data_IF_906187642705
#
_entry.id   IF_906187642705
#
_cell.length_a   1.000
_cell.length_b   1.000
_cell.length_c   1.000
_cell.angle_alpha   90.00
_cell.angle_beta   90.00
_cell.angle_gamma   90.00
#
_symmetry.space_group_name_H-M   'P 1'
#
loop_
_entity.id
_entity.type
_entity.pdbx_description
1 polymer ?
#
# COMPACT_ATOMS: atom_id res chain seq x y z
N UNK A 1 2.70 5.44 21.24
CA UNK A 1 3.56 4.56 21.81
C UNK A 1 4.66 5.36 22.60
N UNK A 2 5.22 4.57 23.76
CA UNK A 2 6.09 4.77 24.48
C UNK A 2 7.48 4.20 24.00
N UNK A 3 8.54 5.09 23.92
CA UNK A 3 9.82 4.68 23.61
C UNK A 3 10.29 3.28 24.34
N UNK A 4 10.09 4.04 26.20
CA UNK A 4 11.06 3.02 27.12
C UNK A 4 10.08 1.45 27.39
N UNK A 5 8.87 1.58 27.28
CA UNK A 5 7.83 0.48 26.88
C UNK A 5 8.21 -0.52 25.54
N UNK A 6 8.82 -0.05 24.41
CA UNK A 6 9.62 -0.43 23.65
C UNK A 6 10.93 -1.27 23.84
N UNK A 7 11.61 -0.79 24.26
CA UNK A 7 12.72 -0.94 25.02
C UNK A 7 12.96 -2.33 25.92
N UNK A 8 11.72 -2.26 26.80
CA UNK A 8 11.42 -2.87 28.07
C UNK A 8 11.37 -4.27 27.16
N UNK A 9 9.88 -4.50 26.39
CA UNK A 9 9.65 -5.81 25.45
C UNK A 9 10.77 -5.86 24.32
N UNK A 10 11.32 -5.25 23.60
CA UNK A 10 13.16 -5.63 23.15
C UNK A 10 13.88 -6.08 23.77
N UNK A 11 13.78 -5.88 25.06
CA UNK A 11 15.20 -6.21 26.27
C UNK A 11 16.20 -5.36 25.83
N UNK A 12 16.06 -4.72 25.21
CA UNK A 12 17.42 -3.68 24.81
C UNK A 12 17.29 -2.26 25.08
N UNK A 13 18.30 -1.89 25.48
CA UNK A 13 18.74 -0.15 26.45
C UNK A 13 17.90 0.80 25.18
N UNK A 14 16.87 1.69 25.94
CA UNK A 14 17.03 3.18 25.30
C UNK A 14 18.39 3.64 24.34
N UNK A 15 19.37 3.71 25.21
CA UNK A 15 20.10 4.68 24.42
C UNK A 15 20.79 3.55 22.80
N UNK A 16 20.61 1.69 23.09
CA UNK A 16 20.64 1.12 21.90
C UNK A 16 19.69 1.51 20.61
N UNK A 17 18.38 1.80 21.21
CA UNK A 17 17.16 2.51 20.46
C UNK A 17 17.48 3.59 19.30
N UNK A 18 17.88 4.59 20.26
CA UNK A 18 18.35 5.89 20.09
C UNK A 18 19.35 6.03 19.03
N UNK A 19 20.26 5.50 19.19
CA UNK A 19 21.77 5.02 18.43
C UNK A 19 21.66 4.66 16.92
N UNK A 20 20.11 4.30 16.88
CA UNK A 20 19.54 3.77 15.57
C UNK A 20 18.32 4.54 14.90
N UNK A 21 17.52 4.85 15.69
CA UNK A 21 16.37 6.05 15.46
C UNK A 21 16.01 6.95 16.67
N UNK A 22 16.62 8.76 15.96
CA UNK A 22 16.92 9.67 16.78
C UNK A 22 15.32 9.67 17.75
N UNK A 23 14.72 9.47 16.53
CA UNK A 23 13.14 10.14 17.24
C UNK A 23 12.08 9.14 17.40
N UNK A 24 11.32 9.16 18.18
CA UNK A 24 10.07 8.04 18.25
C UNK A 24 8.97 7.95 16.65
N UNK A 25 9.12 8.93 15.90
CA UNK A 25 8.36 8.80 14.72
C UNK A 25 9.30 8.38 13.48
N UNK A 26 10.41 8.48 14.29
CA UNK A 26 11.44 7.43 13.10
C UNK A 26 11.25 6.11 13.40
N UNK A 27 11.49 5.49 14.96
CA UNK A 27 11.42 4.38 14.72
C UNK A 27 9.88 3.55 14.21
N UNK A 28 8.98 4.49 14.53
CA UNK A 28 7.37 4.13 13.69
C UNK A 28 7.54 3.82 12.14
N UNK A 29 7.99 4.85 12.07
CA UNK A 29 8.40 5.12 9.84
C UNK A 29 9.41 3.72 9.23
N UNK A 30 10.19 3.44 10.45
CA UNK A 30 11.28 2.21 10.01
C UNK A 30 10.24 1.05 10.50
N UNK A 31 9.76 1.04 11.71
CA UNK A 31 8.77 -0.15 12.05
C UNK A 31 8.03 -0.47 10.45
N UNK A 32 7.33 0.56 10.26
CA UNK A 32 6.44 0.33 9.37
C UNK A 32 6.83 -0.12 8.21
N UNK A 33 7.59 0.72 7.18
CA UNK A 33 8.78 0.16 6.27
C UNK A 33 8.74 -1.23 6.10
N UNK A 34 9.53 -1.99 7.23
CA UNK A 34 9.83 -3.29 7.58
C UNK A 34 8.47 -4.05 7.71
N UNK A 35 7.67 -3.28 8.05
CA UNK A 35 6.71 -4.61 7.97
C UNK A 35 5.37 -4.36 6.87
N UNK A 36 5.78 -3.79 5.77
CA UNK A 36 5.46 -3.16 4.70
C UNK A 36 5.99 -4.50 3.56
N UNK A 37 7.51 -4.49 3.67
CA UNK A 37 8.17 -5.47 3.15
C UNK A 37 7.90 -6.56 3.22
N UNK A 38 7.88 -6.89 4.56
CA UNK A 38 7.80 -8.41 5.12
C UNK A 38 6.33 -8.75 4.83
N UNK A 39 5.31 -8.25 4.37
CA UNK A 39 3.78 -8.26 4.29
C UNK A 39 3.24 -7.72 3.08
N UNK A 40 3.19 -6.39 3.22
CA UNK A 40 2.29 -6.11 1.92
C UNK A 40 3.04 -6.04 0.38
N UNK A 41 4.08 -5.61 0.58
CA UNK A 41 5.42 -6.06 -0.91
C UNK A 41 5.68 -7.34 -0.75
N UNK A 42 5.46 -8.18 -0.04
CA UNK A 42 6.26 -9.36 0.26
C UNK A 42 5.62 -10.46 -1.22
N UNK A 43 6.93 -10.31 -2.23
CA UNK A 43 6.25 -11.34 -3.48
C UNK A 43 5.85 -10.63 -4.72
N UNK A 44 5.61 -9.25 -4.56
CA UNK A 44 4.73 -8.10 -5.32
C UNK A 44 5.56 -8.25 -6.21
N UNK A 45 7.02 -8.29 -6.37
CA UNK A 45 7.96 -8.24 -7.64
C UNK A 45 7.90 -9.61 -8.04
N UNK A 46 7.87 -10.59 -8.06
CA UNK A 46 8.11 -12.05 -8.52
C UNK A 46 6.23 -11.95 -8.78
N UNK A 47 5.81 -11.60 -8.67
CA UNK A 47 4.17 -11.58 -8.99
C UNK A 47 3.82 -11.31 -10.33
N UNK A 48 4.65 -9.65 -10.66
CA UNK A 48 4.43 -9.08 -11.77
C UNK A 48 4.90 -10.45 -12.99
N UNK A 49 5.80 -10.85 -12.85
CA UNK A 49 6.73 -11.55 -13.70
C UNK A 49 5.85 -13.24 -13.80
N UNK A 50 4.79 -13.12 -12.81
CA UNK A 50 4.33 -14.82 -12.97
C UNK A 50 2.61 -14.29 -13.34
N UNK A 51 2.33 -13.26 -13.92
CA UNK A 51 1.12 -13.03 -14.51
C UNK A 51 0.77 -13.02 -16.05
N UNK A 52 -0.23 -13.70 -15.94
CA UNK A 52 -1.10 -14.55 -17.63
C UNK A 52 -0.19 -13.39 -18.74
N UNK A 53 -1.00 -12.41 -18.35
CA UNK A 53 -1.10 -11.39 -19.47
C UNK A 53 -2.23 -11.49 -20.30
N UNK A 54 -2.98 -12.31 -20.09
CA UNK A 54 -4.48 -12.46 -20.84
C UNK A 54 -5.16 -11.95 -20.93
N UNK A 55 -5.63 -10.88 -19.58
CA UNK A 55 -6.63 -10.16 -18.99
C UNK A 55 -6.18 -9.01 -18.22
N UNK A 56 -6.07 -7.67 -18.23
CA UNK A 56 -5.55 -6.83 -18.02
C UNK A 56 -6.45 -6.41 -16.28
N UNK A 57 -7.53 -6.91 -16.39
CA UNK A 57 -8.52 -6.58 -15.33
C UNK A 57 -7.94 -7.83 -14.43
N UNK A 58 -7.87 -8.97 -14.63
CA UNK A 58 -7.18 -10.17 -13.44
C UNK A 58 -5.97 -10.15 -13.22
N UNK A 59 -5.15 -9.01 -14.10
CA UNK A 59 -3.80 -8.85 -13.47
C UNK A 59 -3.50 -7.62 -12.37
N UNK A 60 -4.60 -6.89 -12.93
CA UNK A 60 -4.38 -5.70 -12.07
C UNK A 60 -5.03 -6.18 -10.51
N UNK A 61 -6.06 -6.75 -10.96
CA UNK A 61 -6.77 -7.75 -9.67
C UNK A 61 -5.50 -8.48 -8.47
N UNK A 62 -4.97 -9.37 -9.19
CA UNK A 62 -3.83 -9.80 -8.41
C UNK A 62 -3.04 -8.64 -7.71
N UNK A 63 -2.77 -7.89 -8.09
CA UNK A 63 -1.65 -7.52 -7.66
C UNK A 63 -2.33 -6.37 -6.64
N UNK A 64 -3.76 -6.20 -6.62
CA UNK A 64 -4.58 -4.88 -5.97
C UNK A 64 -4.75 -6.25 -4.54
N UNK A 65 -5.20 -7.46 -4.81
CA UNK A 65 -5.22 -8.19 -3.69
C UNK A 65 -3.73 -8.29 -2.83
N UNK A 66 -2.90 -8.82 -3.75
CA UNK A 66 -1.69 -8.77 -2.92
C UNK A 66 -1.32 -7.72 -2.16
N UNK A 67 -1.76 -6.11 -2.56
CA UNK A 67 -1.35 -5.48 -1.63
C UNK A 67 -2.36 -4.90 -0.39
N UNK A 68 -3.79 -5.19 -0.78
CA UNK A 68 -4.60 -5.23 0.07
C UNK A 68 -5.18 -5.87 0.97
N UNK A 69 -4.81 -7.51 1.17
CA UNK A 69 -4.86 -8.17 2.01
C UNK A 69 -4.07 -8.56 2.91
N UNK A 70 -3.15 -7.80 3.28
CA UNK A 70 -2.17 -7.59 4.30
C UNK A 70 -3.16 -6.78 5.19
N UNK A 71 -3.22 -5.56 4.97
CA UNK A 71 -3.95 -4.65 5.19
C UNK A 71 -5.52 -4.80 6.02
N UNK A 72 -6.04 -5.86 5.36
CA UNK A 72 -7.31 -5.96 6.14
C UNK A 72 -7.24 -7.12 6.74
N UNK A 73 -6.13 -8.14 7.19
CA UNK A 73 -6.08 -9.04 8.42
C UNK A 73 -5.17 -8.01 9.36
N UNK A 74 -4.30 -6.84 8.62
CA UNK A 74 -4.17 -6.12 9.73
C UNK A 74 -4.26 -4.66 10.18
N UNK A 75 -5.94 -4.42 10.33
CA UNK A 75 -6.40 -3.42 10.12
C UNK A 75 -5.87 -1.94 10.98
N UNK A 76 -4.87 -2.24 12.28
CA UNK A 76 -4.39 -1.58 13.08
C UNK A 76 -3.43 -0.90 12.55
N UNK A 77 -2.50 -1.87 11.12
CA UNK A 77 -1.26 -0.98 10.43
C UNK A 77 -1.26 0.26 9.60
N UNK A 78 -2.71 -0.47 9.02
CA UNK A 78 -3.65 0.44 7.97
C UNK A 78 -3.28 1.99 8.74
N UNK A 79 -4.46 1.55 9.67
CA UNK A 79 -4.43 3.05 10.91
C UNK A 79 -3.16 3.42 11.09
N UNK A 80 -2.44 2.92 11.44
CA UNK A 80 -1.20 3.55 11.67
C UNK A 80 -0.14 4.09 10.69
N UNK A 81 -0.38 3.68 9.81
CA UNK A 81 0.11 4.42 8.55
C UNK A 81 -0.08 5.32 7.81
N UNK A 82 -1.57 5.30 7.80
CA UNK A 82 -2.19 7.11 8.22
C UNK A 82 -1.96 8.12 9.37
N UNK A 83 -1.85 7.67 10.38
CA UNK A 83 -1.30 8.39 10.96
C UNK A 83 0.29 9.10 11.32
N UNK A 84 0.96 8.22 10.40
CA UNK A 84 2.47 8.56 10.55
C UNK A 84 3.01 8.89 9.18
N UNK A 85 2.13 8.86 8.06
CA UNK A 85 2.30 9.59 6.80
C UNK A 85 2.37 10.97 6.66
N UNK A 86 1.55 11.49 7.71
CA UNK A 86 1.68 13.16 8.10
C UNK A 86 2.22 13.56 9.27
N UNK A 87 2.57 12.59 9.67
CA UNK A 87 4.07 13.28 10.61
C UNK A 87 5.35 13.13 10.12
N UNK A 88 6.29 13.73 10.65
CA UNK A 88 7.85 13.68 10.78
C UNK A 88 8.50 12.07 9.94
N UNK A 89 9.33 11.97 8.58
CA UNK A 89 9.52 11.20 7.99
C UNK A 89 7.88 10.32 7.50
N UNK A 90 6.80 10.58 7.12
CA UNK A 90 5.75 10.22 6.67
C UNK A 90 5.80 10.33 4.88
N UNK A 91 6.85 10.94 4.49
CA UNK A 91 7.26 11.23 2.82
C UNK A 91 7.88 10.20 2.71
N UNK A 92 8.34 9.51 3.61
CA UNK A 92 9.59 8.49 3.41
C UNK A 92 8.77 6.94 2.94
N UNK A 93 7.40 7.07 3.69
CA UNK A 93 6.64 5.86 3.76
C UNK A 93 5.85 5.67 2.06
N UNK A 94 5.55 7.33 1.96
CA UNK A 94 4.45 7.53 0.82
C UNK A 94 5.97 7.11 -0.56
N UNK A 95 6.99 7.00 -0.62
CA UNK A 95 7.90 7.51 -1.15
C UNK A 95 8.72 5.87 -1.63
N UNK A 96 8.57 4.97 0.17
CA UNK A 96 8.29 3.48 -0.17
C UNK A 96 7.67 2.39 -0.97
N UNK A 97 6.09 3.01 -0.65
CA UNK A 97 5.31 2.46 -1.54
C UNK A 97 5.15 2.88 -3.29
N UNK A 98 5.43 4.22 -3.64
CA UNK A 98 5.78 4.35 -5.16
C UNK A 98 6.78 3.55 -5.45
N UNK A 99 7.64 3.30 -5.01
CA UNK A 99 9.13 2.46 -5.31
C UNK A 99 8.49 0.98 -5.68
N UNK A 100 7.61 0.72 -4.58
CA UNK A 100 7.27 -1.09 -4.48
C UNK A 100 6.56 -1.13 -5.38
N UNK A 101 5.24 -0.58 -5.75
CA UNK A 101 3.73 -0.39 -6.41
C UNK A 101 4.04 -0.12 -7.76
N UNK A 102 4.72 0.87 -8.52
CA UNK A 102 4.91 1.65 -9.82
C UNK A 102 5.28 0.20 -10.72
N UNK A 103 6.53 0.38 -10.22
CA UNK A 103 7.54 -0.81 -11.12
C UNK A 103 6.58 -1.75 -11.77
N UNK A 104 5.46 -2.63 -10.83
CA UNK A 104 4.66 -3.89 -11.43
C UNK A 104 3.21 -2.98 -12.03
N UNK A 105 2.75 -1.84 -11.51
CA UNK A 105 1.96 -1.24 -12.76
C UNK A 105 2.18 -1.01 -13.89
N UNK A 106 3.43 -0.38 -14.00
CA UNK A 106 3.94 -0.18 -15.44
C UNK A 106 4.35 -1.57 -16.18
N UNK A 107 4.65 -2.44 -15.44
CA UNK A 107 4.98 -3.94 -16.01
C UNK A 107 3.33 -4.36 -16.85
N UNK A 108 2.55 -4.33 -16.00
CA UNK A 108 1.21 -4.85 -16.38
C UNK A 108 0.45 -3.80 -17.43
N UNK A 109 0.71 -2.24 -17.45
CA UNK A 109 0.60 -1.25 -18.54
C UNK A 109 1.38 -1.37 -19.81
N UNK A 110 1.98 -2.23 -19.81
CA UNK A 110 3.25 -2.27 -20.71
C UNK A 110 2.32 -2.33 -22.66
N UNK A 111 1.69 -3.15 -21.93
CA UNK A 111 1.05 -3.33 -23.04
C UNK A 111 -0.13 -2.74 -23.93
N UNK A 112 -0.64 -1.69 -22.93
CA UNK A 112 -1.77 -1.37 -22.83
C UNK A 112 -1.56 -0.06 -24.05
N UNK A 113 -2.70 0.54 -24.48
CA UNK A 113 -2.72 2.01 -24.78
C UNK A 113 -2.04 2.92 -24.19
N UNK A 114 -1.34 3.72 -24.55
CA UNK A 114 -0.65 4.70 -23.53
C UNK A 114 -1.33 6.15 -23.15
N UNK A 115 -2.52 6.26 -23.86
CA UNK A 115 -3.72 7.29 -23.48
C UNK A 115 -4.42 6.54 -22.19
N UNK A 116 -5.02 5.33 -22.32
CA UNK A 116 -5.49 4.35 -21.35
C UNK A 116 -4.71 4.27 -20.22
N UNK A 117 -3.64 3.78 -20.69
CA UNK A 117 -2.84 3.79 -19.11
C UNK A 117 -2.64 5.20 -18.36
N UNK A 118 -2.71 5.78 -18.77
CA UNK A 118 -2.31 7.09 -18.11
C UNK A 118 -3.85 7.59 -17.27
N UNK A 119 -4.64 7.20 -17.85
CA UNK A 119 -6.20 7.80 -17.66
C UNK A 119 -6.79 7.03 -16.36
N UNK A 120 -6.28 5.66 -16.41
CA UNK A 120 -6.55 4.37 -15.81
C UNK A 120 -5.67 4.86 -14.37
N UNK A 121 -4.39 5.28 -14.22
CA UNK A 121 -3.22 5.44 -13.51
C UNK A 121 -3.62 6.34 -12.44
N UNK A 122 -4.03 7.76 -13.52
CA UNK A 122 -4.86 9.02 -12.66
C UNK A 122 -6.33 8.73 -11.84
N UNK A 123 -6.92 7.40 -12.26
CA UNK A 123 -8.45 7.52 -11.96
C UNK A 123 -8.38 6.24 -10.81
N UNK A 124 -7.76 5.49 -10.68
CA UNK A 124 -7.67 4.02 -10.08
C UNK A 124 -6.41 4.89 -8.65
N UNK A 125 -5.41 6.08 -8.50
CA UNK A 125 -4.81 6.39 -8.01
C UNK A 125 -6.46 7.21 -7.00
N UNK A 126 -6.64 7.88 -7.48
CA UNK A 126 -7.95 8.99 -6.90
C UNK A 126 -8.94 8.11 -6.41
N UNK A 127 -9.41 7.27 -6.94
CA UNK A 127 -10.11 6.04 -6.03
C UNK A 127 -9.40 5.50 -4.96
N UNK A 128 -8.71 4.57 -5.18
CA UNK A 128 -7.73 4.34 -3.80
C UNK A 128 -7.36 5.04 -2.77
N UNK A 129 -6.82 6.43 -2.85
CA UNK A 129 -6.80 7.85 -2.04
C UNK A 129 -8.24 7.98 -1.62
N UNK A 130 -9.25 7.89 -1.90
CA UNK A 130 -10.83 7.93 -1.99
C UNK A 130 -10.85 6.80 -0.27
N UNK A 131 -10.93 5.98 -1.00
CA UNK A 131 -11.43 4.51 0.08
C UNK A 131 -10.22 4.58 1.38
N UNK A 132 -9.19 4.82 1.22
CA UNK A 132 -8.36 5.28 2.09
C UNK A 132 -8.19 5.97 2.90
N UNK A 133 -8.88 7.19 2.44
CA UNK A 133 -9.03 8.56 3.19
C UNK A 133 -10.71 8.42 4.16
N UNK A 134 -11.82 7.50 3.39
CA UNK A 134 -13.01 7.60 4.18
C UNK A 134 -12.16 6.16 5.09
N UNK A 135 -12.08 4.98 5.20
CA UNK A 135 -10.97 4.10 5.92
C UNK A 135 -10.67 4.67 7.42
N UNK A 136 -9.90 5.45 7.38
CA UNK A 136 -9.09 6.53 8.21
C UNK A 136 -9.71 7.45 8.94
N UNK A 137 -11.18 7.87 8.25
CA UNK A 137 -12.18 8.36 8.91
C UNK A 137 -12.77 7.85 9.87
N UNK A 138 -12.55 6.88 9.46
CA UNK A 138 -14.13 5.89 9.97
C UNK A 138 -15.46 6.05 9.57
N UNK A 139 -15.43 6.36 8.14
CA UNK A 139 -16.44 6.54 7.18
C UNK A 139 -16.66 4.76 6.63
N UNK A 140 -15.71 4.14 6.55
CA UNK A 140 -16.07 2.53 5.96
C UNK A 140 -15.08 1.65 6.65
N UNK A 141 -15.35 0.71 6.53
CA UNK A 141 -14.39 -0.48 7.20
C UNK A 141 -13.46 -0.94 6.29
N UNK A 142 -11.98 -1.72 6.50
CA UNK A 142 -10.92 -1.74 6.05
C UNK A 142 -11.35 -2.73 5.03
N UNK A 143 -12.81 -3.64 4.65
CA UNK A 143 -13.07 -4.87 3.96
C UNK A 143 -14.06 -4.03 2.89
N UNK A 144 -14.30 -2.98 3.09
CA UNK A 144 -15.24 -1.85 1.84
C UNK A 144 -14.35 -1.99 0.73
N UNK A 145 -12.72 -1.44 0.89
CA UNK A 145 -11.84 -1.15 0.22
C UNK A 145 -11.43 -1.80 -1.56
N UNK A 146 -11.30 -3.09 -0.91
CA UNK A 146 -11.12 -3.69 -1.98
C UNK A 146 -11.89 -4.17 -2.84
N UNK A 147 -13.42 -4.57 -2.42
CA UNK A 147 -14.08 -4.47 -3.34
C UNK A 147 -14.97 -3.50 -4.62
N UNK A 148 -14.45 -2.04 -3.53
CA UNK A 148 -14.74 -0.79 -4.29
C UNK A 148 -14.01 -0.51 -4.97
N UNK A 149 -11.95 -0.90 -4.86
CA UNK A 149 -11.21 -0.88 -5.66
C UNK A 149 -11.54 -2.15 -7.10
N UNK A 150 -12.11 -3.11 -7.08
CA UNK A 150 -12.64 -3.98 -8.07
C UNK A 150 -13.80 -3.58 -8.92
N UNK A 151 -15.02 -3.16 -8.14
CA UNK A 151 -15.52 -2.54 -9.06
C UNK A 151 -15.22 -1.05 -9.62
N UNK A 152 -14.08 -0.50 -9.87
CA UNK A 152 -13.96 0.44 -10.49
C UNK A 152 -12.78 -0.03 -11.41
N UNK A 153 -11.72 -0.97 -11.22
CA UNK A 153 -10.84 -1.90 -11.74
C UNK A 153 -11.62 -2.71 -13.21
N UNK A 154 -12.86 -3.44 -12.79
CA UNK A 154 -13.50 -4.05 -13.92
C UNK A 154 -14.30 -2.59 -14.78
N UNK A 155 -14.97 -1.84 -14.69
CA UNK A 155 -15.79 -0.37 -15.48
C UNK A 155 -14.39 0.00 -16.14
N UNK A 156 -13.43 0.09 -15.36
CA UNK A 156 -12.30 0.74 -16.91
C UNK A 156 -11.63 -0.17 -17.49
N UNK A 157 -11.92 -1.11 -17.24
CA UNK A 157 -11.39 -2.26 -18.31
C UNK A 157 -12.21 -2.86 -19.32
N UNK A 158 -13.25 -3.03 -19.00
CA UNK A 158 -14.68 -3.74 -19.56
C UNK A 158 -15.72 -2.91 -19.68
N UNK A 159 -15.12 -1.40 -20.02
CA UNK A 159 -15.90 -0.18 -20.93
C UNK A 159 -17.65 -1.32 -21.46
N UNK A 160 -18.83 -0.42 -21.36
CA UNK A 160 -19.92 -1.55 -21.81
C UNK A 160 -19.67 -1.05 -23.57
N UNK A 161 -19.77 -1.50 -24.52
CA UNK A 161 -19.91 -1.12 -25.72
C UNK A 161 -21.35 -1.10 -25.99
N UNK A 162 -21.06 0.24 -27.17
CA UNK A 162 -22.69 0.90 -27.43
C UNK A 162 -23.52 -0.19 -28.25
#
# INVERSE_FOLDING_TARGET
VQLREVARRARVSMATIYKRYATRDELIVAALQWWMDANRYAGLAALADELPGDSLYADLMHVQRAIFEPWEQHPNMLRSYFQARSGPGGQGLIQHGIDAVVPVIKSILSSADPAFAKDLELILTGVIFGFLSQFAQGDIEVTDILPGIERAVYWLTNPPTD
#
